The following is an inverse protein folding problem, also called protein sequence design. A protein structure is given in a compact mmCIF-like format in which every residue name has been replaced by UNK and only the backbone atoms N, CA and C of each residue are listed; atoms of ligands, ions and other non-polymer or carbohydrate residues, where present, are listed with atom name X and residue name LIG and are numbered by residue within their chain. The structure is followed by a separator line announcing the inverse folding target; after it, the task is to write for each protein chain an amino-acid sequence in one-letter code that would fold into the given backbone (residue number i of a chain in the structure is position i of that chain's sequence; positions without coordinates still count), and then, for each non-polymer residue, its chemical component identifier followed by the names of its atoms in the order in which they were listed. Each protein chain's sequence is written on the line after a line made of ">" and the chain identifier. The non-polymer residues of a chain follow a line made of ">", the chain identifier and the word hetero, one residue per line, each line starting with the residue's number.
data_IF_588069431330
#
_entry.id   IF_588069431330
#
_cell.length_a   1.000
_cell.length_b   1.000
_cell.length_c   1.000
_cell.angle_alpha   90.00
_cell.angle_beta   90.00
_cell.angle_gamma   90.00
#
_symmetry.space_group_name_H-M   'P 1'
#
loop_
_entity.id
_entity.type
_entity.pdbx_description
1 polymer ?
#
# COMPACT_ATOMS: atom_id res chain seq x y z
N UNK A 1 -17.87 33.27 -60.76
CA UNK A 1 -16.82 33.18 -59.65
C UNK A 1 -17.00 31.86 -58.62
N UNK A 2 -16.34 30.79 -58.51
CA UNK A 2 -16.54 29.38 -57.17
C UNK A 2 -15.87 28.27 -57.43
N UNK A 3 -14.43 28.21 -58.25
CA UNK A 3 -13.96 27.05 -58.13
C UNK A 3 -12.44 26.92 -57.49
N UNK A 4 -11.99 28.30 -56.62
CA UNK A 4 -10.75 28.77 -56.26
C UNK A 4 -10.95 28.28 -54.62
N UNK A 5 -12.23 28.44 -53.97
CA UNK A 5 -12.06 28.41 -52.68
C UNK A 5 -12.30 27.26 -51.81
N UNK A 6 -11.99 25.86 -52.71
CA UNK A 6 -12.46 25.00 -51.59
C UNK A 6 -11.28 24.29 -52.23
N UNK A 7 -9.95 24.40 -52.56
CA UNK A 7 -8.90 23.79 -52.46
C UNK A 7 -7.84 24.67 -51.41
N UNK A 8 -8.15 25.78 -51.19
CA UNK A 8 -7.19 26.11 -49.59
C UNK A 8 -7.89 25.63 -48.75
N UNK A 9 -8.98 25.85 -48.86
CA UNK A 9 -10.02 25.25 -47.52
C UNK A 9 -9.71 23.87 -47.14
N UNK A 10 -9.55 22.80 -48.12
CA UNK A 10 -9.56 21.45 -47.93
C UNK A 10 -7.91 21.25 -47.37
N UNK A 11 -6.69 22.00 -48.09
CA UNK A 11 -5.12 22.13 -47.13
C UNK A 11 -6.05 22.45 -45.98
N UNK A 12 -6.35 23.04 -45.61
CA UNK A 12 -6.32 23.91 -44.14
C UNK A 12 -7.05 22.89 -43.19
N UNK A 13 -8.06 22.50 -43.85
CA UNK A 13 -8.45 21.51 -42.54
C UNK A 13 -7.50 19.95 -42.68
N UNK A 14 -6.94 19.79 -43.68
CA UNK A 14 -6.04 18.54 -43.71
C UNK A 14 -5.13 19.12 -42.59
N UNK A 15 -4.45 19.94 -42.46
CA UNK A 15 -3.03 20.17 -41.17
C UNK A 15 -3.79 20.48 -40.23
N UNK A 16 -5.23 20.89 -39.93
CA UNK A 16 -5.73 21.07 -38.73
C UNK A 16 -5.81 19.83 -37.89
N UNK A 17 -6.50 18.68 -39.04
CA UNK A 17 -6.72 17.47 -38.17
C UNK A 17 -5.50 16.39 -38.01
N UNK A 18 -4.06 16.71 -38.70
CA UNK A 18 -2.71 15.87 -38.58
C UNK A 18 -2.33 16.37 -37.05
N UNK A 19 -2.40 17.90 -36.67
CA UNK A 19 -1.42 18.30 -35.24
C UNK A 19 -2.76 18.13 -34.54
N UNK A 20 -3.71 17.11 -34.07
CA UNK A 20 -4.61 16.48 -33.35
C UNK A 20 -4.37 15.05 -32.93
N UNK A 21 -3.43 14.57 -33.31
CA UNK A 21 -3.11 13.14 -33.50
C UNK A 21 -2.23 12.77 -32.61
N UNK A 22 -1.50 13.19 -31.77
CA UNK A 22 -0.33 13.56 -31.23
C UNK A 22 -0.65 12.81 -29.30
N UNK A 23 -1.76 12.73 -29.43
CA UNK A 23 -2.13 12.69 -28.16
C UNK A 23 -2.85 11.58 -27.54
N UNK A 24 -2.61 10.27 -27.90
CA UNK A 24 -2.79 8.79 -27.61
C UNK A 24 -1.18 8.29 -27.87
N UNK A 25 -0.87 8.52 -26.99
CA UNK A 25 0.18 7.97 -26.54
C UNK A 25 -0.17 7.28 -24.89
N UNK A 26 -0.70 6.86 -24.77
CA UNK A 26 -1.04 5.82 -23.37
C UNK A 26 0.36 5.69 -22.81
N UNK A 27 1.50 6.32 -22.46
CA UNK A 27 2.74 6.14 -21.55
C UNK A 27 2.11 5.06 -20.83
N UNK A 28 2.07 3.49 -21.16
CA UNK A 28 2.06 2.55 -20.26
C UNK A 28 3.70 2.37 -19.59
N UNK A 29 3.11 3.31 -18.18
CA UNK A 29 3.94 3.58 -17.27
C UNK A 29 4.92 2.29 -17.09
N UNK A 30 5.57 1.42 -17.15
CA UNK A 30 6.06 -0.11 -16.87
C UNK A 30 6.60 0.14 -15.46
N UNK A 31 5.52 -0.16 -14.61
CA UNK A 31 5.79 -0.10 -12.92
C UNK A 31 7.13 -1.04 -12.77
N UNK A 32 8.23 -1.03 -12.96
CA UNK A 32 9.62 -1.43 -12.74
C UNK A 32 9.75 -1.04 -11.01
N UNK A 33 9.29 0.02 -10.83
CA UNK A 33 9.14 -0.03 -9.11
C UNK A 33 8.57 -0.86 -8.15
N UNK A 34 9.89 -1.39 -7.63
CA UNK A 34 8.82 -2.15 -6.61
C UNK A 34 7.89 -1.54 -5.69
N UNK A 35 7.05 -2.98 -4.59
CA UNK A 35 5.86 -2.08 -3.95
C UNK A 35 6.38 -1.26 -2.41
N UNK A 36 7.69 -1.14 -2.64
CA UNK A 36 8.09 -0.29 -1.24
C UNK A 36 8.40 1.09 -1.52
N UNK A 37 8.95 1.31 -3.25
CA UNK A 37 9.13 2.49 -3.97
C UNK A 37 7.64 2.90 -4.14
N UNK A 38 6.51 2.20 -4.41
CA UNK A 38 5.32 2.42 -4.53
C UNK A 38 4.28 2.74 -3.29
N UNK A 39 5.04 2.08 -2.28
CA UNK A 39 4.32 2.89 -0.95
C UNK A 39 4.77 4.23 -0.59
N UNK A 40 6.34 4.55 -1.05
CA UNK A 40 6.90 5.34 -0.46
C UNK A 40 8.21 5.31 -0.23
N UNK A 41 8.68 4.08 0.26
CA UNK A 41 9.65 3.92 0.70
C UNK A 41 9.53 3.66 2.41
N UNK A 42 10.83 4.00 3.08
CA UNK A 42 10.90 3.56 4.71
C UNK A 42 10.58 4.83 5.59
N UNK A 43 10.38 6.06 4.96
CA UNK A 43 9.84 7.10 5.80
C UNK A 43 8.37 6.83 5.59
N UNK A 44 7.11 6.34 4.53
CA UNK A 44 6.25 6.29 4.03
C UNK A 44 5.86 4.65 5.33
N UNK A 45 6.42 3.82 5.51
CA UNK A 45 6.33 2.97 6.29
C UNK A 45 6.56 3.04 7.77
N UNK A 46 7.36 4.17 8.37
CA UNK A 46 7.51 4.10 9.66
C UNK A 46 6.33 5.38 9.98
N UNK A 47 5.87 6.04 9.23
CA UNK A 47 4.73 6.61 9.40
C UNK A 47 3.30 5.86 9.44
N UNK A 48 3.08 4.86 8.30
CA UNK A 48 1.86 4.20 8.52
C UNK A 48 2.44 3.53 9.71
N UNK A 49 3.20 3.00 10.30
CA UNK A 49 3.23 2.07 11.55
C UNK A 49 3.04 2.82 12.56
N UNK A 50 3.54 4.38 12.58
CA UNK A 50 2.92 5.26 13.84
C UNK A 50 1.63 5.05 13.59
N UNK A 51 1.12 5.97 12.90
CA UNK A 51 -0.82 5.68 12.50
C UNK A 51 -1.69 4.57 13.22
N UNK A 52 -1.17 3.42 12.42
CA UNK A 52 -1.57 2.01 13.54
C UNK A 52 -1.25 2.00 14.38
N UNK A 53 -0.58 2.40 15.36
CA UNK A 53 0.22 2.52 16.67
C UNK A 53 -1.26 2.91 17.45
N UNK A 54 -1.32 4.80 16.80
CA UNK A 54 -2.36 5.27 17.48
C UNK A 54 -3.87 4.67 16.95
N UNK A 55 -4.13 4.14 16.16
CA UNK A 55 -5.48 3.43 16.08
C UNK A 55 -5.58 2.46 17.16
N UNK A 56 -4.71 1.48 17.16
CA UNK A 56 -4.52 0.24 18.49
C UNK A 56 -4.75 1.27 19.46
N UNK A 57 -4.15 2.17 20.07
CA UNK A 57 -4.02 2.80 21.32
C UNK A 57 -5.50 3.52 21.80
N UNK A 58 -6.77 4.00 20.65
CA UNK A 58 -7.50 4.40 20.68
C UNK A 58 -8.85 2.94 21.03
N UNK A 59 -8.13 2.01 20.72
CA UNK A 59 -9.07 0.54 20.82
C UNK A 59 -9.33 -0.16 21.74
N UNK A 60 -10.59 0.54 22.64
CA UNK A 60 -10.34 -0.56 23.88
C UNK A 60 -10.23 -2.20 23.75
N UNK A 61 -11.00 -2.80 22.64
CA UNK A 61 -10.84 -4.33 22.19
C UNK A 61 -9.26 -5.07 22.07
N UNK A 62 -8.35 -3.98 21.87
CA UNK A 62 -7.23 -4.01 20.81
C UNK A 62 -6.11 -3.77 21.73
N UNK A 63 -6.03 -2.69 22.60
CA UNK A 63 -4.90 -1.65 23.18
C UNK A 63 -4.58 -2.69 24.19
N UNK A 64 -5.49 -3.63 25.03
CA UNK A 64 -4.76 -4.82 25.66
C UNK A 64 -4.15 -5.51 25.94
N UNK A 65 -4.01 -5.71 24.67
CA UNK A 65 -2.91 -6.96 24.32
C UNK A 65 -1.48 -6.16 23.68
N UNK A 66 -1.51 -5.21 23.77
CA UNK A 66 -0.02 -4.45 23.72
C UNK A 66 0.50 -3.89 25.25
N UNK A 67 0.27 -4.37 26.40
CA UNK A 67 -0.16 -3.71 27.69
C UNK A 67 1.51 -3.96 28.08
N UNK A 68 1.87 -5.19 27.66
CA UNK A 68 2.90 -5.24 28.06
C UNK A 68 4.27 -5.63 26.89
N UNK A 69 4.12 -4.87 26.22
CA UNK A 69 4.56 -4.92 24.60
C UNK A 69 5.61 -3.44 25.05
N UNK A 70 7.24 -3.59 24.22
CA UNK A 70 7.92 -2.82 24.36
C UNK A 70 7.23 -2.12 22.86
N UNK A 71 7.12 -0.90 22.63
CA UNK A 71 6.41 -0.45 21.96
C UNK A 71 7.28 -0.14 20.55
N UNK A 72 8.34 0.74 21.46
CA UNK A 72 9.55 0.87 20.24
C UNK A 72 9.79 -0.27 19.17
N UNK A 73 10.33 -1.24 19.50
CA UNK A 73 10.28 -2.58 19.37
C UNK A 73 9.62 -3.03 18.42
N UNK A 74 7.90 -3.25 18.63
CA UNK A 74 7.03 -3.36 17.81
C UNK A 74 7.15 -2.72 16.87
N UNK A 75 7.18 -1.55 16.84
CA UNK A 75 7.00 -0.02 15.46
C UNK A 75 8.46 -0.75 14.62
N UNK A 76 9.46 -0.93 14.86
CA UNK A 76 10.65 -1.38 14.35
C UNK A 76 10.65 -2.76 13.79
N UNK A 77 10.50 -3.27 14.43
CA UNK A 77 9.83 -4.90 14.21
C UNK A 77 8.62 -5.03 12.88
N UNK A 78 7.57 -4.52 13.08
CA UNK A 78 6.37 -4.22 11.94
C UNK A 78 7.06 -3.42 11.23
N UNK A 79 7.68 -2.39 11.42
CA UNK A 79 8.62 -1.52 9.74
C UNK A 79 8.98 -2.63 8.82
N UNK A 80 9.90 -3.30 9.73
CA UNK A 80 10.82 -4.19 9.24
C UNK A 80 10.20 -5.28 8.09
N UNK A 81 8.98 -5.78 8.98
CA UNK A 81 8.15 -6.78 8.16
C UNK A 81 7.73 -6.05 6.92
N UNK A 82 6.86 -4.91 7.39
CA UNK A 82 6.29 -4.17 6.15
C UNK A 82 7.35 -3.70 4.82
N UNK A 83 8.57 -3.28 5.64
CA UNK A 83 9.60 -3.27 4.22
C UNK A 83 10.03 -4.08 3.67
N UNK A 84 10.15 -5.67 4.24
CA UNK A 84 10.51 -7.03 3.49
C UNK A 84 9.71 -7.49 2.80
N UNK A 85 8.37 -7.77 3.32
CA UNK A 85 7.55 -7.94 2.71
C UNK A 85 7.12 -7.73 1.18
N UNK A 86 7.17 -5.98 0.98
CA UNK A 86 7.18 -5.05 -0.01
C UNK A 86 8.34 -5.16 -1.14
N UNK A 87 9.36 -5.66 -0.80
CA UNK A 87 10.36 -5.82 -1.58
C UNK A 87 11.42 -4.37 -1.75
N UNK A 88 11.40 -4.35 -0.17
CA UNK A 88 12.27 -3.02 0.25
C UNK A 88 13.62 -3.98 0.55
N UNK A 89 14.80 -2.96 1.00
CA UNK A 89 16.15 -3.77 1.11
C UNK A 89 15.94 -4.07 2.74
N UNK A 90 15.06 -4.13 3.41
CA UNK A 90 15.11 -4.66 4.56
C UNK A 90 14.91 -6.44 4.42
N UNK A 91 15.51 -6.92 5.84
CA UNK A 91 15.17 -8.42 5.73
C UNK A 91 14.52 -8.46 7.38
N UNK A 92 13.26 -9.15 7.57
CA UNK A 92 13.03 -9.16 8.57
C UNK A 92 13.73 -10.87 8.96
N UNK A 93 14.11 -10.50 10.41
CA UNK A 93 14.08 -11.59 11.14
C UNK A 93 14.19 -12.03 12.14
N UNK A 94 12.61 -11.35 12.56
CA UNK A 94 12.22 -11.44 13.87
C UNK A 94 10.94 -12.96 13.85
N UNK A 95 10.22 -13.57 15.02
CA UNK A 95 10.06 -14.83 15.35
C UNK A 95 8.62 -14.42 13.94
N UNK A 96 8.44 -16.14 13.50
CA UNK A 96 7.81 -16.25 13.04
C UNK A 96 6.46 -15.69 12.97
N UNK A 97 5.46 -15.46 12.62
CA UNK A 97 3.93 -15.07 12.69
C UNK A 97 3.19 -15.92 13.80
N UNK A 98 3.21 -17.48 13.66
CA UNK A 98 3.09 -18.59 14.84
C UNK A 98 3.28 -18.34 16.44
N UNK A 99 5.01 -17.77 16.73
CA UNK A 99 5.65 -17.46 17.78
C UNK A 99 5.53 -16.40 18.13
N UNK A 100 5.25 -15.26 17.61
CA UNK A 100 5.04 -13.86 17.50
C UNK A 100 3.97 -13.72 18.11
N UNK A 101 2.59 -14.90 17.65
CA UNK A 101 0.83 -14.37 18.37
C UNK A 101 0.38 -15.95 18.76
N UNK A 102 1.69 -16.59 19.26
CA UNK A 102 0.67 -17.44 19.84
C UNK A 102 0.14 -17.83 21.63
N UNK A 103 -1.15 -18.05 22.28
CA UNK A 103 -1.33 -18.07 23.19
C UNK A 103 -2.10 -16.74 23.67
N UNK A 104 -2.17 -15.99 22.42
CA UNK A 104 -3.06 -14.07 22.56
C UNK A 104 -4.66 -14.41 23.06
N UNK A 105 -4.72 -15.22 22.31
CA UNK A 105 -6.44 -15.45 22.44
C UNK A 105 -6.56 -14.31 21.43
N UNK A 106 -6.43 -14.35 20.15
CA UNK A 106 -6.61 -13.46 18.77
C UNK A 106 -8.01 -14.34 18.61
N UNK A 107 -9.27 -13.60 18.10
CA UNK A 107 -9.76 -14.01 17.41
C UNK A 107 -9.84 -13.25 15.75
N UNK A 108 -10.70 -13.76 15.14
CA UNK A 108 -10.66 -12.72 13.71
C UNK A 108 -11.21 -11.42 13.55
N UNK A 109 -11.99 -11.00 15.00
CA UNK A 109 -12.59 -10.18 15.23
C UNK A 109 -11.40 -8.85 15.42
N UNK A 110 -10.65 -9.46 16.35
CA UNK A 110 -9.35 -8.87 16.70
C UNK A 110 -8.58 -8.49 15.43
N UNK A 111 -8.25 -9.55 14.56
CA UNK A 111 -7.54 -9.37 13.17
C UNK A 111 -7.57 -8.21 12.31
N UNK A 112 -9.17 -8.47 11.84
CA UNK A 112 -10.04 -8.30 11.01
C UNK A 112 -9.59 -6.55 11.44
N UNK A 113 -9.76 -6.57 12.47
CA UNK A 113 -9.40 -4.86 13.11
C UNK A 113 -8.22 -4.46 12.83
N UNK A 114 -7.10 -4.67 13.32
CA UNK A 114 -5.66 -4.73 13.38
C UNK A 114 -5.66 -4.19 11.18
N UNK A 115 -6.14 -5.18 10.69
CA UNK A 115 -5.94 -5.13 9.14
C UNK A 115 -6.86 -3.94 9.10
N UNK A 116 -7.90 -3.44 9.06
CA UNK A 116 -8.46 -2.55 8.94
C UNK A 116 -7.69 -0.76 9.50
N UNK A 117 -7.23 -0.88 10.36
CA UNK A 117 -6.37 0.13 11.01
C UNK A 117 -4.89 0.37 9.89
N UNK A 118 -4.33 -0.67 9.89
CA UNK A 118 -3.37 -0.91 8.87
C UNK A 118 -3.89 -0.13 7.45
N UNK A 119 -4.87 -0.96 6.54
CA UNK A 119 -5.40 -0.37 5.69
C UNK A 119 -5.74 1.52 5.53
N UNK A 120 -6.22 1.94 6.83
CA UNK A 120 -6.80 3.21 7.18
C UNK A 120 -5.77 4.27 7.27
N UNK A 121 -4.42 3.57 8.01
CA UNK A 121 -2.95 3.89 8.11
C UNK A 121 -2.57 4.60 6.82
N UNK A 122 -2.44 3.42 5.85
CA UNK A 122 -1.62 3.44 4.44
C UNK A 122 -2.73 4.53 3.58
N UNK A 123 -4.21 4.55 3.83
CA UNK A 123 -4.85 5.49 3.48
C UNK A 123 -4.87 7.10 3.60
N UNK A 124 -4.38 7.29 4.75
CA UNK A 124 -4.10 8.41 5.51
C UNK A 124 -2.61 9.51 4.93
N UNK A 125 -1.69 8.43 4.89
CA UNK A 125 -0.50 8.60 4.24
C UNK A 125 -0.62 8.59 2.83
N UNK A 126 -1.50 8.63 1.92
CA UNK A 126 -2.26 8.82 0.78
C UNK A 126 -1.54 7.25 -0.37
N UNK A 127 -1.05 6.19 0.25
CA UNK A 127 -0.89 5.45 -0.57
C UNK A 127 -1.36 4.94 -1.22
N UNK A 128 -1.30 4.79 -2.82
CA UNK A 128 -2.65 4.80 -4.11
C UNK A 128 -3.05 3.14 -3.62
N UNK A 129 -4.46 3.00 -3.94
CA UNK A 129 -5.27 1.60 -3.84
C UNK A 129 -4.38 0.35 -3.92
N UNK A 130 -3.70 0.76 -5.33
CA UNK A 130 -3.23 -0.71 -5.87
C UNK A 130 -1.85 -1.01 -4.72
N UNK A 131 -1.46 -0.42 -4.68
CA UNK A 131 -0.21 -0.65 -3.67
C UNK A 131 -0.59 -1.00 -2.23
N UNK A 132 -1.81 -0.12 -1.44
CA UNK A 132 -2.50 -0.82 -0.76
C UNK A 132 -2.79 -2.80 -0.58
N UNK A 133 -3.57 -2.44 -1.94
CA UNK A 133 -4.10 -4.11 -2.22
C UNK A 133 -3.33 -5.02 -2.11
N UNK A 134 -2.14 -4.71 -2.84
CA UNK A 134 -0.80 -5.61 -3.03
C UNK A 134 -0.06 -5.78 -1.96
N UNK A 135 0.10 -4.79 -0.85
CA UNK A 135 0.36 -5.18 0.44
C UNK A 135 -0.45 -6.00 1.18
N UNK A 136 -1.66 -5.53 1.32
CA UNK A 136 -2.34 -6.47 2.35
C UNK A 136 -2.68 -7.81 1.74
N UNK A 137 -2.58 -8.01 0.09
CA UNK A 137 -2.44 -9.76 -0.26
C UNK A 137 -1.38 -9.87 0.27
N UNK A 138 -0.27 -9.92 0.17
CA UNK A 138 0.72 -10.28 0.24
C UNK A 138 0.79 -10.47 1.96
N UNK A 139 0.30 -9.85 2.94
CA UNK A 139 0.14 -9.90 4.00
C UNK A 139 -0.68 -11.00 4.37
N UNK A 140 -2.05 -11.52 3.58
CA UNK A 140 -3.52 -12.46 3.79
C UNK A 140 -2.55 -13.25 4.46
N UNK A 141 -1.57 -14.58 3.79
CA UNK A 141 -1.20 -15.46 4.01
C UNK A 141 -0.99 -16.08 5.87
N UNK A 142 -0.27 -14.59 6.09
CA UNK A 142 0.20 -14.69 7.65
C UNK A 142 -1.28 -15.16 8.59
N UNK A 143 -2.37 -15.02 8.17
CA UNK A 143 -3.69 -15.59 8.54
C UNK A 143 -3.14 -16.63 9.41
N UNK A 144 -3.34 -17.37 8.49
CA UNK A 144 -3.19 -18.66 9.09
C UNK A 144 -1.95 -19.40 10.12
N UNK A 145 -0.72 -18.65 10.25
CA UNK A 145 -0.05 -18.42 11.23
C UNK A 145 -0.33 -18.14 12.85
N UNK A 146 -0.81 -16.42 12.38
CA UNK A 146 -0.94 -15.98 13.41
C UNK A 146 -2.36 -16.56 13.97
N UNK A 147 -3.27 -17.05 13.40
CA UNK A 147 -4.33 -17.91 13.93
C UNK A 147 -3.74 -19.25 14.59
N UNK A 148 -2.82 -19.75 13.91
CA UNK A 148 -2.20 -21.36 14.64
C UNK A 148 -2.60 -21.72 15.91
N UNK A 149 -1.95 -20.58 16.94
CA UNK A 149 -1.79 -21.68 18.19
C UNK A 149 -2.58 -20.29 19.51
N UNK A 150 -3.48 -20.02 18.81
CA UNK A 150 -4.56 -19.12 19.72
C UNK A 150 -5.21 -20.25 21.00
#
# INVERSE_FOLDING_TARGET
>A
MGLLGTAAQRIVFIFLMSSMLSLLGCAQHNNTATLYERIGGQSAINTIVENLLYRIAEDEDVVGYFANTNIDLFAESFATQLCDISDGPCRYDGPPMDRAHQTMGITDAHFNRVVEYLDDAMRREGVPLSARNDLLGRLAPLYEDVMRLR
#
